data_IF_417407253353
#
_entry.id   IF_417407253353
#
_cell.length_a   1.000
_cell.length_b   1.000
_cell.length_c   1.000
_cell.angle_alpha   90.00
_cell.angle_beta   90.00
_cell.angle_gamma   90.00
#
_symmetry.space_group_name_H-M   'P 1'
#
loop_
_entity.id
_entity.type
_entity.pdbx_description
1 polymer ?
#
# COMPACT_ATOMS: atom_id res chain seq x y z
N UNK A 1 21.52 -15.90 -1.24
CA UNK A 1 20.83 -16.17 -0.54
C UNK A 1 19.58 -14.93 -0.80
N UNK A 2 18.32 -15.05 -0.75
CA UNK A 2 17.04 -14.21 -0.93
C UNK A 2 17.20 -13.42 0.22
N UNK A 3 17.59 -12.44 0.34
CA UNK A 3 17.37 -11.16 1.37
C UNK A 3 15.99 -10.83 0.97
N UNK A 4 15.00 -10.80 2.10
CA UNK A 4 13.66 -9.79 1.37
C UNK A 4 13.42 -8.28 1.85
N UNK A 5 13.72 -7.43 0.50
CA UNK A 5 13.58 -6.38 0.84
C UNK A 5 12.32 -5.60 1.49
N UNK A 6 12.29 -6.03 2.64
CA UNK A 6 11.62 -4.79 3.53
C UNK A 6 11.80 -3.87 3.98
N UNK A 7 11.07 -2.93 3.84
CA UNK A 7 11.08 -1.35 3.51
C UNK A 7 10.04 -0.75 4.22
N UNK A 8 10.34 0.27 4.91
CA UNK A 8 9.19 1.25 5.56
C UNK A 8 8.45 2.34 4.05
N UNK A 9 6.93 2.47 4.45
CA UNK A 9 6.42 3.41 3.57
C UNK A 9 7.75 4.38 2.77
N UNK A 10 8.16 5.54 3.96
CA UNK A 10 8.70 6.38 3.59
C UNK A 10 10.27 5.74 2.69
N UNK A 11 10.90 4.68 3.12
CA UNK A 11 11.98 4.49 2.39
C UNK A 11 11.60 3.62 1.07
N UNK A 12 10.26 2.94 0.83
CA UNK A 12 9.85 2.77 -0.17
C UNK A 12 9.60 4.01 -1.18
N UNK A 13 9.30 4.80 -0.83
CA UNK A 13 9.44 6.00 -1.71
C UNK A 13 10.12 6.64 -1.79
N UNK A 14 11.40 6.84 -1.05
CA UNK A 14 13.21 6.83 -1.40
C UNK A 14 13.80 5.93 -2.23
N UNK A 15 13.22 4.59 -1.87
CA UNK A 15 14.06 3.98 -3.10
C UNK A 15 13.42 4.37 -4.65
N UNK A 16 12.29 4.38 -4.63
CA UNK A 16 11.62 4.75 -5.94
C UNK A 16 11.91 5.76 -7.06
N UNK A 17 12.06 6.90 -5.76
CA UNK A 17 12.48 8.20 -6.31
C UNK A 17 14.05 8.33 -6.94
N UNK A 18 14.74 7.42 -6.12
CA UNK A 18 16.03 7.53 -6.51
C UNK A 18 16.25 6.26 -7.63
N UNK A 19 15.30 5.35 -8.24
CA UNK A 19 15.62 4.64 -9.78
C UNK A 19 15.01 5.29 -10.44
N UNK A 20 13.35 5.79 -10.27
CA UNK A 20 12.63 7.19 -11.52
C UNK A 20 12.62 7.77 -10.40
N UNK A 21 13.36 9.48 -10.71
CA UNK A 21 12.70 10.46 -10.03
C UNK A 21 11.38 10.94 -10.45
N UNK A 22 10.61 10.65 -11.74
CA UNK A 22 9.35 10.67 -12.51
C UNK A 22 8.42 9.59 -12.26
N UNK A 23 8.48 8.47 -11.38
CA UNK A 23 7.93 7.61 -10.76
C UNK A 23 7.01 8.45 -9.53
N UNK A 24 5.59 8.50 -9.98
CA UNK A 24 4.26 9.28 -9.01
C UNK A 24 4.70 8.45 -7.86
N UNK A 25 5.23 7.43 -6.84
CA UNK A 25 5.05 7.41 -5.74
C UNK A 25 5.33 8.00 -4.57
N UNK A 26 4.03 8.26 -3.69
CA UNK A 26 4.28 9.25 -3.04
C UNK A 26 3.45 8.36 -1.58
N UNK A 27 4.06 8.81 -0.46
CA UNK A 27 3.54 7.96 0.87
C UNK A 27 2.36 8.29 0.97
N UNK A 28 1.62 9.40 0.68
CA UNK A 28 0.17 9.41 1.00
C UNK A 28 -0.67 8.36 -0.23
N UNK A 29 -0.40 7.83 -1.25
CA UNK A 29 -0.73 6.74 -2.39
C UNK A 29 -0.64 5.66 -1.44
N UNK A 30 0.50 5.54 -1.16
CA UNK A 30 1.23 4.09 -0.45
C UNK A 30 0.35 3.89 1.11
N UNK A 31 -0.14 4.74 1.88
CA UNK A 31 -1.07 4.92 3.00
C UNK A 31 -1.93 4.37 3.00
N UNK A 32 -2.76 5.17 1.56
CA UNK A 32 -4.30 4.84 0.93
C UNK A 32 -4.15 3.13 0.11
N UNK A 33 -2.85 2.87 -0.29
CA UNK A 33 -3.26 1.46 -0.92
C UNK A 33 -3.45 0.50 0.35
N UNK A 34 -2.71 0.87 1.61
CA UNK A 34 -2.72 -0.44 2.52
C UNK A 34 -3.28 -0.10 3.31
N UNK A 35 -4.17 0.81 3.58
CA UNK A 35 -5.89 1.09 3.95
C UNK A 35 -6.88 0.06 3.40
N UNK A 36 -6.75 0.30 2.14
CA UNK A 36 -7.52 -0.68 1.20
C UNK A 36 -7.05 -2.21 0.95
N UNK A 37 -6.01 -2.43 1.79
CA UNK A 37 -5.65 -3.92 1.32
C UNK A 37 -5.16 -4.49 0.26
N UNK A 38 -5.14 -3.27 -0.72
CA UNK A 38 -4.63 -3.56 -2.33
C UNK A 38 -2.98 -4.59 -2.34
N UNK A 39 -2.45 -4.20 -1.40
CA UNK A 39 -1.24 -4.64 -1.37
C UNK A 39 -0.55 -5.16 -0.55
N UNK A 40 0.04 -6.47 0.05
CA UNK A 40 0.59 -7.19 1.12
C UNK A 40 1.62 -6.38 1.66
N UNK A 41 1.49 -6.01 2.89
CA UNK A 41 2.19 -5.56 4.19
C UNK A 41 2.45 -6.12 5.50
N UNK A 42 3.38 -5.76 6.48
CA UNK A 42 3.22 -6.64 7.57
C UNK A 42 3.25 -5.00 8.33
N UNK A 43 2.27 -5.08 9.49
CA UNK A 43 2.27 -3.89 10.46
C UNK A 43 3.67 -4.30 11.64
N UNK A 44 4.32 -3.59 11.99
CA UNK A 44 5.29 -3.75 13.31
C UNK A 44 4.66 -2.38 14.14
N UNK A 45 4.18 -2.18 14.92
CA UNK A 45 3.62 -1.37 15.99
C UNK A 45 2.68 -0.38 15.45
N UNK A 46 3.43 0.55 14.94
CA UNK A 46 2.94 2.09 13.92
C UNK A 46 3.49 1.73 12.97
N UNK A 47 4.53 1.02 12.80
CA UNK A 47 4.95 1.34 11.24
C UNK A 47 4.49 -0.22 10.07
N UNK A 48 4.43 0.40 8.76
CA UNK A 48 4.24 -0.75 7.72
C UNK A 48 5.32 -0.97 6.85
N UNK A 49 5.34 -2.26 7.06
CA UNK A 49 6.81 -2.58 6.52
C UNK A 49 6.23 -3.55 4.89
N UNK A 50 6.99 -2.84 4.05
CA UNK A 50 6.36 -3.54 2.65
C UNK A 50 7.18 -4.04 2.02
N UNK A 51 7.13 -5.42 1.25
CA UNK A 51 8.12 -5.57 0.42
C UNK A 51 8.40 -4.72 -0.82
N UNK A 52 9.47 -4.57 -0.79
CA UNK A 52 9.45 -3.42 -2.74
C UNK A 52 9.41 -4.74 -3.91
N UNK A 53 9.67 -6.02 -3.98
CA UNK A 53 9.78 -7.22 -4.70
C UNK A 53 8.15 -7.20 -4.68
N UNK A 54 7.42 -7.47 -3.82
CA UNK A 54 5.70 -7.68 -4.17
C UNK A 54 4.95 -5.98 -4.26
N UNK A 55 5.75 -4.71 -4.42
CA UNK A 55 5.03 -3.61 -4.79
C UNK A 55 5.04 -3.35 -6.51
N UNK A 56 6.69 -4.42 -6.75
CA UNK A 56 7.20 -4.06 -7.98
C UNK A 56 6.09 -4.91 -8.76
N UNK A 57 5.65 -6.21 -8.04
CA UNK A 57 5.13 -7.23 -9.04
C UNK A 57 3.23 -6.37 -8.88
N UNK A 58 3.05 -5.54 -8.16
CA UNK A 58 1.72 -4.92 -8.41
C UNK A 58 1.78 -3.83 -9.17
N UNK A 59 2.77 -3.28 -9.23
CA UNK A 59 2.91 -2.06 -10.11
C UNK A 59 2.72 -2.63 -11.36
N UNK A 60 3.35 -3.53 -12.16
CA UNK A 60 3.55 -4.27 -13.26
C UNK A 60 2.05 -5.26 -13.43
N UNK A 61 1.50 -5.30 -12.67
CA UNK A 61 0.08 -5.75 -12.64
C UNK A 61 -1.34 -5.02 -11.73
N UNK A 62 -1.45 -4.24 -12.05
CA UNK A 62 -2.66 -3.50 -11.15
C UNK A 62 -4.06 -4.14 -11.33
N UNK A 63 -3.66 -4.84 -10.80
CA UNK A 63 -5.04 -5.37 -9.91
C UNK A 63 -6.63 -4.44 -10.39
N UNK A 64 -7.19 -4.45 -10.94
CA UNK A 64 -8.14 -3.58 -11.56
C UNK A 64 -9.48 -4.56 -10.62
N UNK A 65 -9.47 -4.41 -8.86
CA UNK A 65 -10.52 -5.01 -8.86
C UNK A 65 -11.71 -3.92 -8.54
N UNK A 66 -12.70 -4.49 -9.77
CA UNK A 66 -13.98 -3.52 -9.92
C UNK A 66 -14.65 -3.91 -9.02
N UNK A 67 -15.56 -3.42 -7.94
CA UNK A 67 -16.09 -3.54 -7.01
C UNK A 67 -15.63 -3.86 -5.51
N UNK A 68 -15.30 -2.79 -4.35
CA UNK A 68 -15.79 -2.79 -3.14
C UNK A 68 -17.33 -1.97 -3.00
N UNK A 69 -18.49 -2.89 -3.13
CA UNK A 69 -19.54 -2.20 -2.54
C UNK A 69 -20.25 -2.61 -1.07
N UNK A 70 -19.11 -3.22 -0.21
CA UNK A 70 -19.54 -3.01 0.53
C UNK A 70 -18.23 -3.08 1.80
N UNK A 71 -18.09 -1.88 2.58
CA UNK A 71 -17.54 -1.91 3.48
C UNK A 71 -18.04 -0.11 4.22
N UNK A 72 -18.94 0.70 4.05
CA UNK A 72 -19.24 1.85 4.83
C UNK A 72 -20.85 1.07 5.08
N UNK A 73 -20.73 0.38 6.49
CA UNK A 73 -21.61 0.23 7.31
C UNK A 73 -21.28 1.51 8.25
N UNK A 74 -20.96 2.83 7.94
CA UNK A 74 -21.33 3.98 8.76
C UNK A 74 -22.24 4.78 8.59
N UNK A 75 -22.54 5.02 9.35
CA UNK A 75 -24.52 6.06 9.76
C UNK A 75 -25.41 4.46 9.85
N UNK A 76 -25.62 3.80 10.90
CA UNK A 76 -26.39 3.57 11.41
C UNK A 76 -26.95 4.18 12.33
N UNK A 77 -27.72 5.25 11.98
CA UNK A 77 -28.43 6.18 13.02
C UNK A 77 -29.37 4.39 13.79
N UNK A 78 -29.40 5.54 15.40
CA UNK A 78 -30.11 4.34 16.22
C UNK A 78 -31.73 4.99 16.15
N UNK A 79 -32.40 3.99 15.85
CA UNK A 79 -34.00 4.70 16.26
C UNK A 79 -34.35 4.78 17.91
N UNK A 80 -34.79 6.05 18.17
CA UNK A 80 -35.28 6.70 19.34
C UNK A 80 -36.87 6.09 19.13
#
# INVERSE_FOLDING_TARGET
>A
MATTKMRTVEQTVAYFKENDPQTAVNPTMLRSLLKQGKIKFVKIGAKYLINVDWFEEWLKNPVMEENIADKNQYGKLRKI
#
